data_IF_772588618960
#
_entry.id   IF_772588618960
#
_cell.length_a   1.000
_cell.length_b   1.000
_cell.length_c   1.000
_cell.angle_alpha   90.00
_cell.angle_beta   90.00
_cell.angle_gamma   90.00
#
_symmetry.space_group_name_H-M   'P 1'
#
loop_
_entity.id
_entity.type
_entity.pdbx_description
1 polymer ?
#
# COMPACT_ATOMS: atom_id res chain seq x y z
N UNK A 1 -0.45 -25.47 12.67
CA UNK A 1 -0.28 -24.80 11.63
C UNK A 1 -0.86 -23.77 11.69
N UNK A 2 0.29 -22.66 11.51
CA UNK A 2 -0.06 -20.98 11.77
C UNK A 2 -1.05 -20.73 10.40
N UNK A 3 -2.20 -20.36 11.24
CA UNK A 3 -3.29 -20.43 9.76
C UNK A 3 -2.98 -18.63 9.02
N UNK A 4 -2.60 -18.69 8.14
CA UNK A 4 -1.90 -17.62 7.49
C UNK A 4 -3.36 -16.23 6.94
N UNK A 5 -3.16 -15.51 7.71
CA UNK A 5 -4.21 -14.57 7.41
C UNK A 5 -4.20 -13.51 6.33
N UNK A 6 -5.14 -13.58 5.41
CA UNK A 6 -4.87 -13.23 4.24
C UNK A 6 -4.44 -11.85 4.08
N UNK A 7 -4.08 -10.61 3.48
CA UNK A 7 -3.11 -9.36 3.36
C UNK A 7 -3.88 -8.79 2.82
N UNK A 8 -4.18 -7.41 3.30
CA UNK A 8 -4.71 -6.52 2.84
C UNK A 8 -4.04 -5.06 2.61
N UNK A 9 -3.67 -4.56 1.44
CA UNK A 9 -3.03 -3.16 1.51
C UNK A 9 -3.60 -1.93 1.16
N UNK A 10 -3.31 -1.10 1.88
CA UNK A 10 -4.51 -0.22 1.76
C UNK A 10 -3.16 1.24 1.09
N UNK A 11 -3.81 1.97 0.18
CA UNK A 11 -2.82 2.86 -0.42
C UNK A 11 -3.36 4.18 -0.42
N UNK A 12 -3.26 5.38 0.18
CA UNK A 12 -3.80 6.62 0.34
C UNK A 12 -4.30 7.29 -0.87
N UNK A 13 -4.78 8.61 -0.62
CA UNK A 13 -5.00 9.61 -1.90
C UNK A 13 -3.65 10.54 -1.57
N UNK A 14 -3.65 10.96 -3.19
CA UNK A 14 -2.93 12.60 -3.37
C UNK A 14 -2.58 13.17 -1.82
N UNK A 15 -1.48 13.93 -1.39
CA UNK A 15 -1.73 14.71 -0.35
C UNK A 15 -2.28 14.23 0.97
N UNK A 16 -2.09 13.15 1.51
CA UNK A 16 -2.35 12.46 2.30
C UNK A 16 -1.20 11.60 2.97
N UNK A 17 -1.10 10.00 3.56
CA UNK A 17 -0.24 9.44 3.74
C UNK A 17 -1.06 8.22 4.17
N UNK A 18 -0.15 6.98 4.74
CA UNK A 18 -0.97 6.07 5.40
C UNK A 18 -1.68 5.89 6.57
N UNK A 19 -1.12 7.13 7.81
CA UNK A 19 -2.10 7.55 8.64
C UNK A 19 -3.62 7.50 7.88
N UNK A 20 -3.71 8.14 6.78
CA UNK A 20 -5.58 8.00 6.32
C UNK A 20 -6.49 6.92 7.12
N UNK A 21 -5.33 5.89 6.76
CA UNK A 21 -6.08 4.42 6.97
C UNK A 21 -6.34 3.34 8.60
N UNK A 22 -5.53 4.80 9.45
CA UNK A 22 -5.79 4.58 10.99
C UNK A 22 -7.11 3.56 11.71
N UNK A 23 -8.27 3.79 11.32
CA UNK A 23 -9.32 3.23 11.78
C UNK A 23 -9.95 1.97 10.82
N UNK A 24 -9.31 2.02 9.73
CA UNK A 24 -9.61 0.99 8.93
C UNK A 24 -8.45 0.14 9.40
N UNK A 25 -7.61 0.06 9.46
CA UNK A 25 -5.96 -0.48 10.68
C UNK A 25 -6.95 -1.43 11.41
N UNK A 26 -7.25 -0.55 11.98
CA UNK A 26 -7.74 -1.08 13.78
C UNK A 26 -8.73 -1.66 14.12
N UNK A 27 -9.62 -1.84 12.23
CA UNK A 27 -11.30 -2.38 12.01
C UNK A 27 -10.87 -3.95 11.68
N UNK A 28 -9.55 -3.59 11.20
CA UNK A 28 -9.18 -4.82 9.80
C UNK A 28 -8.43 -6.46 10.56
N UNK A 29 -7.29 -5.62 11.72
CA UNK A 29 -6.13 -6.02 12.44
C UNK A 29 -6.60 -7.50 12.86
N UNK A 30 -7.90 -7.52 13.44
CA UNK A 30 -8.17 -8.86 13.91
C UNK A 30 -8.44 -10.19 12.94
N UNK A 31 -8.57 -10.05 11.77
CA UNK A 31 -9.05 -10.85 10.73
C UNK A 31 -7.70 -10.87 9.78
N UNK A 32 -7.34 -9.57 9.73
CA UNK A 32 -6.19 -9.94 8.81
C UNK A 32 -5.01 -9.15 8.94
N UNK A 33 -4.18 -9.25 8.37
CA UNK A 33 -2.39 -9.04 8.16
C UNK A 33 -2.76 -7.48 7.15
N UNK A 34 -2.51 -6.13 7.95
CA UNK A 34 -2.98 -5.12 6.85
C UNK A 34 -1.94 -4.04 6.95
N UNK A 35 -1.52 -3.65 5.67
CA UNK A 35 -0.38 -3.50 5.67
C UNK A 35 -0.86 -1.70 4.97
N UNK A 36 -0.84 -0.84 5.92
CA UNK A 36 -0.70 0.73 5.28
C UNK A 36 0.56 1.75 4.65
N UNK A 37 0.48 1.48 3.44
CA UNK A 37 1.59 1.75 2.90
C UNK A 37 1.73 3.40 2.52
N UNK A 38 2.72 4.23 2.41
CA UNK A 38 3.02 5.68 2.01
C UNK A 38 3.71 5.34 0.97
N UNK A 39 3.13 6.51 -0.47
CA UNK A 39 3.40 5.89 -2.00
C UNK A 39 4.53 7.11 -1.89
N UNK A 40 5.48 6.62 -2.81
CA UNK A 40 6.90 7.48 -3.13
C UNK A 40 6.59 8.94 -2.99
N UNK A 41 6.95 9.78 -2.46
CA UNK A 41 6.98 11.21 -2.03
C UNK A 41 6.11 11.51 -0.80
N UNK A 42 5.00 10.47 -0.47
CA UNK A 42 4.74 10.53 1.01
C UNK A 42 5.16 10.44 1.91
N UNK A 43 4.78 11.15 3.06
CA UNK A 43 5.27 10.35 4.78
C UNK A 43 6.66 10.38 4.35
N UNK A 44 6.88 8.68 4.97
CA UNK A 44 8.00 8.19 5.33
C UNK A 44 8.86 7.79 3.84
N UNK A 45 8.38 7.34 3.16
CA UNK A 45 8.71 7.18 1.77
C UNK A 45 9.29 8.41 0.83
N UNK A 46 10.53 7.76 0.61
CA UNK A 46 11.58 8.44 -0.17
C UNK A 46 10.29 9.56 -1.93
N UNK A 47 11.01 10.50 -2.08
CA UNK A 47 10.46 10.64 -3.47
C UNK A 47 11.27 9.81 -4.50
N UNK A 48 10.53 9.98 -5.64
CA UNK A 48 10.68 9.31 -7.12
C UNK A 48 12.61 10.02 -7.10
N UNK A 49 13.24 8.98 -7.77
CA UNK A 49 14.85 9.37 -8.02
C UNK A 49 15.22 9.35 -9.33
N UNK A 50 14.78 8.52 -10.08
CA UNK A 50 14.85 8.16 -11.50
C UNK A 50 15.04 9.36 -12.66
N UNK A 51 15.72 9.19 -13.69
CA UNK A 51 15.89 10.19 -14.53
C UNK A 51 15.20 10.64 -15.44
N UNK A 52 14.10 9.96 -15.15
CA UNK A 52 12.59 10.21 -15.88
C UNK A 52 11.84 10.66 -15.01
N UNK A 53 10.43 10.99 -15.83
CA UNK A 53 9.22 11.28 -15.03
C UNK A 53 8.23 10.32 -14.65
N UNK A 54 8.23 10.20 -13.54
CA UNK A 54 7.27 9.15 -12.46
C UNK A 54 6.16 8.65 -13.10
N UNK A 55 5.88 7.64 -13.48
CA UNK A 55 4.95 6.79 -13.85
C UNK A 55 4.17 6.55 -12.78
N UNK A 56 2.66 5.55 -13.12
CA UNK A 56 2.40 5.11 -12.15
C UNK A 56 2.66 3.54 -11.86
N UNK A 57 3.44 2.86 -12.62
CA UNK A 57 3.93 1.77 -12.56
C UNK A 57 5.66 1.75 -11.95
N UNK A 58 6.14 3.05 -10.93
CA UNK A 58 6.81 3.10 -10.10
C UNK A 58 6.43 3.18 -8.97
N UNK A 59 5.17 3.93 -8.49
CA UNK A 59 4.32 3.57 -7.41
C UNK A 59 3.46 2.51 -7.60
N UNK A 60 3.37 1.42 -8.40
CA UNK A 60 3.08 0.18 -7.97
C UNK A 60 4.14 -0.97 -7.99
N UNK A 61 5.54 -0.62 -8.87
CA UNK A 61 6.61 -1.28 -8.37
C UNK A 61 7.11 -1.48 -6.89
N UNK A 62 6.59 -0.03 -5.88
CA UNK A 62 6.71 0.05 -4.55
C UNK A 62 5.71 -1.15 -3.98
N UNK A 63 4.19 -0.88 -4.14
CA UNK A 63 3.36 -2.14 -3.63
C UNK A 63 3.83 -3.14 -3.91
N UNK A 64 4.63 -3.71 -5.45
CA UNK A 64 4.95 -4.88 -5.04
C UNK A 64 6.15 -5.36 -4.64
N UNK A 65 7.02 -4.53 -4.05
CA UNK A 65 8.41 -4.45 -3.20
C UNK A 65 7.78 -4.97 -2.03
N UNK A 66 6.80 -4.28 -1.63
CA UNK A 66 5.86 -4.19 -0.12
C UNK A 66 5.75 -5.77 0.05
N UNK A 67 5.25 -6.31 -0.90
CA UNK A 67 4.47 -7.41 -0.87
C UNK A 67 5.57 -8.70 -0.75
N UNK A 68 7.19 -8.03 -1.09
CA UNK A 68 7.86 -9.55 -1.10
C UNK A 68 8.36 -10.39 -0.08
N UNK A 69 7.46 -11.56 0.06
CA UNK A 69 7.30 -12.34 0.78
C UNK A 69 6.47 -12.98 1.40
N UNK A 70 5.06 -12.12 1.26
CA UNK A 70 3.79 -12.21 1.65
C UNK A 70 3.51 -13.58 0.87
N UNK A 71 3.16 -14.37 1.01
CA UNK A 71 2.38 -15.62 1.04
C UNK A 71 0.84 -15.14 0.94
N UNK A 72 0.18 -16.11 -0.22
CA UNK A 72 -1.31 -16.62 -0.08
C UNK A 72 -2.09 -14.81 -0.48
N UNK A 73 -3.27 -15.50 -0.44
CA UNK A 73 -4.35 -14.12 -1.26
C UNK A 73 -4.23 -12.28 -0.84
N UNK A 74 -4.05 -11.62 -1.43
CA UNK A 74 -3.68 -10.07 -1.31
C UNK A 74 -5.43 -9.04 -1.71
N UNK A 75 -5.93 -8.25 -0.64
CA UNK A 75 -6.72 -7.66 -0.90
C UNK A 75 -5.86 -5.79 -1.44
N UNK A 76 -6.30 -5.34 -2.20
CA UNK A 76 -5.82 -4.08 -2.02
C UNK A 76 -7.08 -3.35 -2.61
N UNK A 77 -6.84 -2.13 -1.61
CA UNK A 77 -7.79 -1.36 -1.63
C UNK A 77 -6.99 0.20 -1.24
N UNK A 78 -7.71 1.12 -2.40
CA UNK A 78 -6.84 2.78 -3.25
C UNK A 78 -7.82 3.41 -3.13
N UNK A 79 -7.72 4.48 -2.63
CA UNK A 79 -8.13 6.25 -2.52
C UNK A 79 -8.02 7.21 -3.62
N UNK A 80 -8.28 6.94 -4.44
CA UNK A 80 -8.13 8.31 -5.70
C UNK A 80 -6.62 8.08 -6.07
N UNK A 81 -5.92 8.34 -6.29
CA UNK A 81 -4.64 8.48 -6.50
C UNK A 81 -4.32 7.06 -5.89
N UNK A 82 -4.47 6.33 -4.84
CA UNK A 82 -4.35 5.11 -4.47
C UNK A 82 -4.51 4.05 -5.39
N UNK A 83 -5.98 4.44 -5.72
CA UNK A 83 -7.09 3.69 -6.84
C UNK A 83 -6.60 3.60 -8.09
N UNK A 84 -5.84 4.46 -8.79
CA UNK A 84 -5.01 4.62 -9.75
C UNK A 84 -3.58 3.75 -9.75
N UNK A 85 -3.43 3.83 -8.61
CA UNK A 85 -1.54 2.74 -8.40
C UNK A 85 -2.37 1.50 -8.07
N UNK A 86 -3.55 0.81 -7.63
CA UNK A 86 -4.15 -0.18 -7.33
C UNK A 86 -4.78 -1.50 -8.54
N UNK A 87 -4.31 -0.92 -9.38
CA UNK A 87 -4.69 -1.54 -10.41
C UNK A 87 -4.44 -1.26 -11.61
#
# INVERSE_FOLDING_TARGET
>A
MDVLHPTVVLLHSSVSGSRQWRKLVADLEPRFRVLALDLLGYGSTPAWSGDRPQRLTDQAALVHAALAGVDGPVGLVGHSFGGAVAM
#
